data_IF_758829636663
#
_entry.id   IF_758829636663
#
_cell.length_a   1.000
_cell.length_b   1.000
_cell.length_c   1.000
_cell.angle_alpha   90.00
_cell.angle_beta   90.00
_cell.angle_gamma   90.00
#
_symmetry.space_group_name_H-M   'P 1'
#
loop_
_entity.id
_entity.type
_entity.pdbx_description
1 polymer ?
#
# COMPACT_ATOMS: atom_id res chain seq x y z
N UNK A 1 -17.99 21.49 9.26
CA UNK A 1 -17.77 19.89 8.99
C UNK A 1 -16.19 19.75 8.87
N UNK A 2 -16.28 18.94 10.21
CA UNK A 2 -14.90 18.38 10.05
C UNK A 2 -15.12 16.82 9.08
N UNK A 3 -14.18 16.49 8.15
CA UNK A 3 -14.27 15.87 7.45
C UNK A 3 -13.71 14.24 8.20
N UNK A 4 -14.88 13.68 8.99
CA UNK A 4 -14.54 12.92 9.76
C UNK A 4 -14.70 11.49 9.65
N UNK A 5 -14.17 10.93 7.64
CA UNK A 5 -13.96 10.15 7.62
C UNK A 5 -12.71 9.21 7.14
N UNK A 6 -12.39 8.30 7.89
CA UNK A 6 -10.98 7.58 7.83
C UNK A 6 -10.90 7.03 6.61
N UNK A 7 -9.81 7.31 5.46
CA UNK A 7 -9.64 6.96 4.15
C UNK A 7 -8.52 5.73 4.00
N UNK A 8 -9.27 4.57 4.05
CA UNK A 8 -8.30 3.33 3.93
C UNK A 8 -8.40 3.47 2.31
N UNK A 9 -6.68 3.48 1.78
CA UNK A 9 -6.08 3.06 0.25
C UNK A 9 -5.66 1.68 0.68
N UNK A 10 -6.17 0.93 -0.37
CA UNK A 10 -5.37 -0.69 -0.61
C UNK A 10 -4.74 -0.64 -1.95
N UNK A 11 -3.67 -0.35 -1.66
CA UNK A 11 -2.55 -0.44 -2.97
C UNK A 11 -2.28 -1.86 -3.68
N UNK A 12 -2.81 -1.79 -4.76
CA UNK A 12 -2.49 -3.14 -5.74
C UNK A 12 -2.76 -4.16 -5.58
N UNK A 13 -3.92 -4.31 -5.38
CA UNK A 13 -4.51 -6.24 -5.38
C UNK A 13 -4.36 -6.78 -6.30
N UNK A 14 -4.04 -6.09 -7.32
CA UNK A 14 -4.25 -6.70 -8.53
C UNK A 14 -2.83 -7.45 -8.60
N UNK A 15 -1.76 -6.84 -7.71
CA UNK A 15 -0.34 -7.35 -7.84
C UNK A 15 0.00 -8.13 -6.65
N UNK A 16 -0.67 -7.49 -5.39
CA UNK A 16 -0.07 -8.00 -3.76
C UNK A 16 -1.22 -7.97 -3.20
N UNK A 17 -1.86 -9.24 -3.38
CA UNK A 17 -2.88 -9.50 -2.47
C UNK A 17 -2.95 -11.71 -2.72
N UNK A 18 -1.95 -12.20 -2.99
CA UNK A 18 -1.60 -12.89 -3.35
C UNK A 18 -2.24 -14.22 -1.96
N UNK A 19 -1.68 -14.09 -0.45
CA UNK A 19 -1.86 -14.55 0.50
C UNK A 19 -3.07 -13.70 1.53
N UNK A 20 -3.92 -13.85 1.12
CA UNK A 20 -5.18 -13.55 1.80
C UNK A 20 -4.94 -11.84 2.62
N UNK A 21 -4.35 -11.28 2.10
CA UNK A 21 -3.98 -9.77 2.71
C UNK A 21 -5.11 -8.86 2.44
N UNK A 22 -6.40 -9.26 1.96
CA UNK A 22 -7.57 -8.61 1.65
C UNK A 22 -8.08 -8.24 2.81
N UNK A 23 -7.53 -9.72 3.71
CA UNK A 23 -7.73 -9.57 5.46
C UNK A 23 -7.66 -8.64 6.09
N UNK A 24 -6.12 -7.67 5.82
CA UNK A 24 -5.81 -6.63 6.44
C UNK A 24 -6.66 -5.60 6.47
N UNK A 25 -7.14 -5.51 4.78
CA UNK A 25 -7.81 -3.87 4.61
C UNK A 25 -9.13 -4.27 5.43
N UNK A 26 -10.01 -5.29 5.28
CA UNK A 26 -11.29 -5.80 5.62
C UNK A 26 -11.17 -5.57 7.52
N UNK A 27 -10.18 -6.08 8.45
CA UNK A 27 -9.73 -6.05 9.80
C UNK A 27 -9.53 -4.65 10.16
N UNK A 28 -9.33 -3.78 9.41
CA UNK A 28 -9.16 -2.22 9.95
C UNK A 28 -10.04 -1.91 9.66
N UNK A 29 -11.03 -1.81 8.54
CA UNK A 29 -12.43 -1.63 8.10
C UNK A 29 -13.39 -2.05 9.10
N UNK A 30 -13.20 -2.53 9.93
CA UNK A 30 -14.31 -3.68 11.00
C UNK A 30 -14.13 -3.05 11.85
N UNK A 31 -12.36 -3.03 12.50
CA UNK A 31 -12.14 -2.22 13.66
C UNK A 31 -12.24 -0.66 14.03
N UNK A 32 -12.43 -0.16 12.73
CA UNK A 32 -12.64 1.29 12.76
C UNK A 32 -14.09 1.71 13.05
N UNK A 33 -14.85 0.98 12.15
CA UNK A 33 -16.26 1.15 12.41
C UNK A 33 -16.86 0.63 13.59
N UNK A 34 -16.22 -0.35 14.80
CA UNK A 34 -16.14 -0.94 15.99
C UNK A 34 -16.01 0.44 16.59
N UNK A 35 -15.04 1.33 16.51
CA UNK A 35 -14.75 2.53 17.06
C UNK A 35 -15.90 3.65 16.75
N UNK A 36 -17.15 3.79 15.83
CA UNK A 36 -17.90 4.77 15.48
C UNK A 36 -17.20 5.70 14.39
N UNK A 37 -16.24 5.21 13.67
CA UNK A 37 -15.22 6.21 13.10
C UNK A 37 -15.97 5.83 11.28
N UNK A 38 -16.72 6.83 10.52
CA UNK A 38 -17.36 6.54 9.09
C UNK A 38 -15.68 6.21 8.57
N UNK A 39 -15.90 4.95 7.69
CA UNK A 39 -14.64 4.56 6.80
C UNK A 39 -15.12 4.68 5.51
N UNK A 40 -13.84 5.43 4.44
CA UNK A 40 -13.88 5.20 2.79
C UNK A 40 -12.87 4.12 2.67
N UNK A 41 -13.14 3.33 1.97
CA UNK A 41 -12.08 1.99 1.23
C UNK A 41 -11.92 2.76 -0.14
N UNK A 42 -10.58 2.93 -0.62
CA UNK A 42 -10.42 2.85 -2.06
C UNK A 42 -9.49 1.54 -1.92
N UNK A 43 -9.93 1.11 -3.55
CA UNK A 43 -8.98 0.26 -4.20
C UNK A 43 -8.12 0.53 -5.07
N UNK A 44 -6.72 0.86 -5.26
CA UNK A 44 -6.08 1.33 -6.25
C UNK A 44 -5.65 0.31 -6.99
N UNK A 45 -5.95 0.02 -8.09
CA UNK A 45 -5.23 -0.77 -9.22
C UNK A 45 -3.58 -0.18 -9.35
N UNK A 46 -3.05 -1.51 -9.97
CA UNK A 46 -1.40 -1.00 -10.63
C UNK A 46 -1.63 0.05 -11.37
N UNK A 47 -2.27 0.22 -12.23
CA UNK A 47 -2.81 1.27 -13.61
C UNK A 47 -3.51 2.55 -13.17
N UNK A 48 -3.14 2.91 -12.06
CA UNK A 48 -4.43 4.35 -11.29
C UNK A 48 -3.01 4.77 -10.58
N UNK A 49 -3.04 6.06 -10.35
CA UNK A 49 -2.25 6.99 -9.38
C UNK A 49 -2.53 6.67 -8.19
N UNK A 50 -1.68 6.59 -7.04
CA UNK A 50 -1.82 6.75 -5.95
C UNK A 50 -2.13 8.29 -5.37
N UNK A 51 -3.34 8.18 -4.95
CA UNK A 51 -4.14 9.20 -3.92
C UNK A 51 -3.12 9.61 -2.81
N UNK A 52 -2.98 11.05 -2.80
CA UNK A 52 -2.11 11.31 -1.29
C UNK A 52 -3.16 11.89 -0.06
N UNK A 53 -3.86 11.45 -0.45
CA UNK A 53 -5.12 11.97 0.55
C UNK A 53 -5.60 10.91 1.32
N UNK A 54 -5.06 9.23 1.35
CA UNK A 54 -5.28 8.36 2.18
C UNK A 54 -4.78 8.86 3.83
N UNK A 55 -5.33 8.12 4.27
CA UNK A 55 -4.90 8.13 6.10
C UNK A 55 -4.52 6.93 6.25
N UNK A 56 -4.87 5.66 5.81
CA UNK A 56 -3.79 4.75 5.87
C UNK A 56 -3.61 3.86 4.55
N UNK A 57 -2.19 3.57 4.65
CA UNK A 57 -2.06 2.87 3.17
C UNK A 57 -1.50 1.30 3.86
N UNK A 58 -2.44 0.23 2.65
CA UNK A 58 -2.31 -0.77 3.00
C UNK A 58 -1.75 -1.71 2.01
N UNK A 59 -0.08 -2.16 1.84
CA UNK A 59 0.30 -2.70 0.60
C UNK A 59 0.61 -4.17 1.39
N UNK A 60 -0.08 -5.20 0.61
CA UNK A 60 -0.19 -6.75 0.69
C UNK A 60 1.27 -7.37 0.17
N UNK A 61 0.92 -8.47 0.53
CA UNK A 61 2.58 -9.39 -0.18
C UNK A 61 1.86 -10.06 -1.62
N UNK A 62 3.16 -10.51 -2.83
CA UNK A 62 2.81 -10.81 -3.90
C UNK A 62 3.74 -11.71 -4.07
N UNK A 63 3.84 -12.01 -4.93
CA UNK A 63 5.07 -13.53 -5.67
C UNK A 63 5.91 -12.28 -6.41
N UNK A 64 7.09 -12.62 -6.65
CA UNK A 64 8.78 -12.00 -7.44
C UNK A 64 7.94 -11.21 -8.22
N UNK A 65 7.60 -11.96 -9.38
CA UNK A 65 7.71 -10.57 -10.24
C UNK A 65 6.63 -9.75 -10.17
N UNK A 66 5.36 -9.76 -10.04
CA UNK A 66 4.49 -8.79 -9.40
C UNK A 66 4.82 -7.92 -8.21
N UNK A 67 5.68 -7.99 -7.56
CA UNK A 67 6.71 -7.26 -6.42
C UNK A 67 7.21 -6.28 -7.08
N UNK A 68 8.31 -7.12 -7.87
CA UNK A 68 8.93 -6.14 -8.85
C UNK A 68 8.10 -5.10 -9.40
N UNK A 69 7.40 -5.50 -10.20
CA UNK A 69 6.33 -4.50 -11.37
C UNK A 69 5.83 -3.61 -10.14
N UNK A 70 5.39 -3.75 -8.79
CA UNK A 70 4.70 -3.11 -8.17
C UNK A 70 5.93 -1.80 -7.39
N UNK A 71 6.97 -2.46 -7.01
CA UNK A 71 7.72 -1.67 -7.11
C UNK A 71 8.28 -0.39 -8.06
N UNK A 72 8.70 -1.16 -9.37
CA UNK A 72 8.77 0.05 -10.52
C UNK A 72 7.59 0.91 -10.33
N UNK A 73 6.21 0.80 -10.39
CA UNK A 73 5.06 1.37 -10.90
C UNK A 73 5.11 2.71 -9.75
N UNK A 74 4.82 2.03 -8.15
CA UNK A 74 5.22 2.87 -6.92
C UNK A 74 6.39 4.18 -6.83
N UNK A 75 7.85 3.81 -7.39
CA UNK A 75 8.56 4.31 -7.76
C UNK A 75 8.34 5.30 -8.79
N UNK A 76 7.59 5.07 -9.76
CA UNK A 76 7.79 6.15 -11.05
C UNK A 76 6.43 6.90 -10.61
N UNK A 77 5.34 6.85 -9.78
CA UNK A 77 3.97 7.58 -9.26
C UNK A 77 4.76 8.50 -8.01
N UNK A 78 5.04 8.07 -7.15
CA UNK A 78 5.48 8.83 -5.85
C UNK A 78 4.84 9.44 -5.53
N UNK A 79 3.11 8.78 -5.06
CA UNK A 79 2.15 9.63 -4.65
C UNK A 79 2.25 8.83 -3.05
N UNK A 80 2.78 7.57 -3.22
CA UNK A 80 3.04 6.97 -1.49
C UNK A 80 4.08 7.63 -0.49
N UNK A 81 4.98 8.22 -1.35
CA UNK A 81 5.97 9.40 -0.85
C UNK A 81 5.14 10.25 -0.81
N UNK A 82 4.41 11.33 -1.25
CA UNK A 82 3.52 12.47 -0.95
C UNK A 82 3.08 12.07 0.52
N UNK A 83 2.03 10.91 0.13
CA UNK A 83 1.23 10.26 1.06
C UNK A 83 1.55 9.92 2.73
N UNK A 84 3.04 9.83 2.75
CA UNK A 84 3.93 9.62 4.02
C UNK A 84 4.51 11.16 4.48
N UNK A 85 4.70 11.85 3.51
CA UNK A 85 4.88 13.59 4.01
C UNK A 85 4.05 14.13 3.95
N UNK A 86 2.41 13.78 4.26
CA UNK A 86 1.26 14.10 4.37
C UNK A 86 0.79 13.82 5.98
N UNK A 87 1.66 12.71 6.55
CA UNK A 87 1.25 12.23 7.81
C UNK A 87 0.65 10.76 7.52
N UNK A 88 0.75 10.42 6.27
CA UNK A 88 -0.45 8.94 6.01
C UNK A 88 0.68 7.73 6.86
N UNK A 89 -0.17 6.36 7.65
CA UNK A 89 0.30 5.58 8.39
C UNK A 89 0.53 4.37 6.64
N UNK A 90 1.58 3.88 6.71
CA UNK A 90 1.18 2.59 6.08
C UNK A 90 1.62 1.41 6.69
N UNK A 91 1.05 0.01 6.70
CA UNK A 91 0.28 -1.10 6.97
C UNK A 91 1.16 -2.15 6.12
N UNK A 92 2.82 -2.13 6.06
CA UNK A 92 2.72 -3.31 4.94
C UNK A 92 3.12 -4.52 4.96
N UNK A 93 2.89 -5.78 4.51
CA UNK A 93 3.13 -7.48 4.31
C UNK A 93 4.05 -7.50 3.72
N UNK A 94 5.18 -8.88 4.01
CA UNK A 94 5.98 -9.20 3.09
C UNK A 94 6.63 -8.44 2.24
N UNK A 95 5.91 -8.92 0.54
CA UNK A 95 6.87 -7.96 -0.16
C UNK A 95 6.60 -6.88 -0.48
N UNK A 96 5.23 -6.16 0.04
CA UNK A 96 4.77 -4.94 0.59
C UNK A 96 5.79 -4.25 1.59
N UNK A 97 6.58 -4.90 2.47
CA UNK A 97 7.45 -4.38 3.27
C UNK A 97 8.87 -4.42 3.01
N UNK A 98 9.14 -5.29 2.28
CA UNK A 98 10.42 -5.24 1.44
C UNK A 98 10.31 -3.66 0.53
N UNK A 99 9.15 -4.13 -0.32
CA UNK A 99 9.17 -2.63 -1.52
C UNK A 99 9.76 -1.25 -1.14
N UNK A 100 9.25 -1.26 0.77
CA UNK A 100 9.25 -0.28 0.96
C UNK A 100 10.74 0.57 1.62
N UNK A 101 11.66 -0.71 1.63
CA UNK A 101 13.01 -0.26 2.09
C UNK A 101 13.64 0.24 0.34
N UNK A 102 14.83 0.17 0.85
CA UNK A 102 15.84 1.19 -0.36
C UNK A 102 16.15 -0.40 -1.47
N UNK A 103 16.23 -1.50 -1.01
CA UNK A 103 16.35 -2.23 -2.40
C UNK A 103 15.34 -3.66 -1.60
N UNK A 104 16.08 -5.05 -2.71
CA UNK A 104 15.26 -6.07 -2.52
C UNK A 104 16.01 -6.83 -3.66
N UNK A 105 15.73 -8.10 -3.38
CA UNK A 105 16.68 -9.31 -4.69
C UNK A 105 15.41 -9.91 -5.22
N UNK A 106 15.14 -9.35 -6.35
CA UNK A 106 13.81 -9.68 -7.65
C UNK A 106 13.57 -11.34 -8.22
N UNK A 107 12.95 -11.59 -9.06
CA UNK A 107 12.54 -12.77 -9.48
C UNK A 107 14.03 -13.55 -10.37
N UNK A 108 15.11 -12.44 -10.97
CA UNK A 108 16.16 -12.36 -11.92
C UNK A 108 17.11 -12.86 -10.74
N UNK A 109 17.38 -12.48 -9.62
CA UNK A 109 18.03 -12.64 -8.66
C UNK A 109 19.18 -11.40 -8.54
N UNK A 110 18.59 -10.47 -9.06
CA UNK A 110 19.28 -9.06 -9.23
C UNK A 110 18.60 -8.14 -7.94
N UNK A 111 19.69 -7.06 -7.57
CA UNK A 111 19.55 -5.97 -6.71
C UNK A 111 17.90 -5.42 -7.56
N UNK A 112 17.11 -5.01 -7.01
CA UNK A 112 15.76 -4.17 -7.78
C UNK A 112 15.78 -2.51 -6.06
N UNK A 113 16.09 -1.63 -6.64
CA UNK A 113 15.52 -0.50 -5.76
C UNK A 113 14.16 -0.62 -5.78
N UNK A 114 14.34 -0.35 -3.78
CA UNK A 114 12.89 -0.23 -3.23
C UNK A 114 12.54 1.48 -3.42
N UNK A 115 11.20 1.74 -2.40
CA UNK A 115 11.18 3.13 -2.58
C UNK A 115 11.72 3.80 -1.71
N UNK A 116 12.88 3.61 -0.38
CA UNK A 116 13.25 4.24 0.59
C UNK A 116 12.87 5.06 1.21
N UNK A 117 11.62 4.55 1.49
CA UNK A 117 10.74 5.04 2.74
C UNK A 117 10.98 4.28 4.27
N UNK A 118 12.27 3.60 4.33
CA UNK A 118 12.55 3.01 5.56
C UNK A 118 14.14 3.19 5.61
#
# INVERSE_FOLDING_TARGET
MSDNQLRIVWIYPDLLSTYGDQGNVLVVERRARQRGLDVARLDVRSDQAIPTSGDIYLIGGGEDRPQRLAAERLRRDGGLHRAVENGAIVFSVCAGYQILGHEFINDLGQREPGLGLL
#
